data_IF_673385981257
#
_entry.id   IF_673385981257
#
_cell.length_a   1.000
_cell.length_b   1.000
_cell.length_c   1.000
_cell.angle_alpha   90.00
_cell.angle_beta   90.00
_cell.angle_gamma   90.00
#
_symmetry.space_group_name_H-M   'P 1'
#
loop_
_entity.id
_entity.type
_entity.pdbx_description
1 polymer ?
#
# COMPACT_ATOMS: atom_id res chain seq x y z
N UNK A 1 -4.48 -9.80 -14.87
CA UNK A 1 -4.62 -9.84 -13.38
C UNK A 1 -3.63 -10.97 -12.47
N UNK A 2 -4.24 -12.33 -12.60
CA UNK A 2 -3.10 -12.87 -12.19
C UNK A 2 -1.31 -12.89 -12.37
N UNK A 3 -1.61 -12.80 -13.61
CA UNK A 3 0.15 -12.82 -14.51
C UNK A 3 0.49 -11.53 -13.86
N UNK A 4 -0.03 -10.43 -14.51
CA UNK A 4 0.16 -8.79 -13.89
C UNK A 4 0.57 -8.87 -12.30
N UNK A 5 -0.52 -9.55 -11.12
CA UNK A 5 -0.19 -9.34 -10.11
C UNK A 5 1.07 -10.08 -9.41
N UNK A 6 1.36 -11.21 -10.19
CA UNK A 6 2.62 -12.11 -10.11
C UNK A 6 3.80 -11.07 -10.00
N UNK A 7 3.77 -10.08 -10.77
CA UNK A 7 4.76 -9.08 -11.90
C UNK A 7 5.19 -7.80 -10.47
N UNK A 8 3.53 -7.60 -9.95
CA UNK A 8 3.71 -6.65 -9.60
C UNK A 8 4.26 -7.05 -7.50
N UNK A 9 3.78 -8.39 -7.27
CA UNK A 9 4.34 -8.70 -6.40
C UNK A 9 6.13 -9.16 -5.98
N UNK A 10 6.55 -9.30 -7.52
CA UNK A 10 8.17 -9.16 -7.38
C UNK A 10 8.52 -7.66 -7.32
N UNK A 11 7.67 -6.88 -7.69
CA UNK A 11 8.37 -5.64 -7.70
C UNK A 11 8.06 -4.91 -6.07
N UNK A 12 6.94 -5.22 -5.33
CA UNK A 12 6.88 -4.84 -4.05
C UNK A 12 7.36 -5.69 -3.20
N UNK A 13 8.05 -7.21 -3.23
CA UNK A 13 8.88 -7.53 -2.59
C UNK A 13 10.70 -7.13 -2.89
N UNK A 14 11.39 -6.44 -4.25
CA UNK A 14 12.60 -5.72 -4.46
C UNK A 14 12.23 -4.55 -3.44
N UNK A 15 10.68 -4.30 -3.64
CA UNK A 15 10.87 -2.25 -3.05
C UNK A 15 11.27 -2.80 -1.39
N UNK A 16 10.61 -4.09 -1.13
CA UNK A 16 10.71 -4.27 0.72
C UNK A 16 12.37 -4.61 1.07
N UNK A 17 12.54 -5.42 -0.22
CA UNK A 17 14.08 -5.64 0.02
C UNK A 17 15.28 -4.82 0.30
N UNK A 18 14.49 -3.96 -0.44
CA UNK A 18 15.62 -2.08 -0.33
C UNK A 18 15.45 -1.43 0.81
N UNK A 19 14.59 -1.16 1.21
CA UNK A 19 14.46 -0.59 2.11
C UNK A 19 14.95 -0.77 3.64
N UNK A 20 15.10 -0.36 4.30
CA UNK A 20 16.03 -0.16 5.61
C UNK A 20 14.90 0.08 6.91
N UNK A 21 13.71 0.97 6.40
CA UNK A 21 12.68 1.21 7.13
C UNK A 21 11.19 1.08 6.99
N UNK A 22 10.64 0.84 6.93
CA UNK A 22 8.95 0.66 6.44
C UNK A 22 8.01 1.21 7.09
N UNK A 23 6.64 2.13 6.81
CA UNK A 23 5.69 2.63 7.56
C UNK A 23 4.76 2.11 6.78
N UNK A 24 4.19 1.37 7.35
CA UNK A 24 2.34 0.93 7.27
C UNK A 24 1.79 1.73 7.53
N UNK A 25 0.68 1.99 6.72
CA UNK A 25 -0.92 3.08 7.33
C UNK A 25 -1.70 1.87 6.97
N UNK A 26 -2.29 1.85 7.61
CA UNK A 26 -3.71 0.64 7.29
C UNK A 26 -4.86 1.58 8.13
N UNK A 27 -6.26 1.28 7.08
CA UNK A 27 -7.52 1.58 7.69
C UNK A 27 -7.94 1.33 9.32
N UNK A 28 -8.81 1.60 10.16
CA UNK A 28 -9.07 1.44 10.73
C UNK A 28 -10.59 0.37 10.99
N UNK A 29 -10.56 -0.54 10.01
CA UNK A 29 -11.32 -1.59 10.74
C UNK A 29 -11.14 -3.05 10.08
N UNK A 30 -12.33 -3.61 9.82
CA UNK A 30 -11.25 -5.32 9.29
C UNK A 30 -10.72 -5.34 8.15
N UNK A 31 -10.81 -4.98 7.02
CA UNK A 31 -10.20 -4.64 6.13
C UNK A 31 -8.91 -4.65 5.90
N UNK A 32 -8.67 -3.37 6.40
CA UNK A 32 -7.45 -2.34 6.91
C UNK A 32 -6.71 -3.37 7.91
N UNK A 33 -6.99 -3.98 9.53
CA UNK A 33 -6.65 -4.50 10.16
C UNK A 33 -5.84 -5.85 9.46
N UNK A 34 -6.92 -6.54 9.03
CA UNK A 34 -6.80 -8.14 8.60
C UNK A 34 -5.17 -7.76 7.33
N UNK A 35 -5.12 -6.77 6.34
CA UNK A 35 -4.16 -6.64 5.11
C UNK A 35 -3.21 -6.19 6.14
N UNK A 36 -2.97 -5.15 7.20
CA UNK A 36 -2.04 -4.61 8.62
C UNK A 36 -1.70 -5.67 8.84
N UNK A 37 -1.93 -7.23 9.59
CA UNK A 37 -2.19 -8.62 10.18
C UNK A 37 -0.79 -9.41 8.90
N UNK A 38 -1.72 -9.19 7.52
CA UNK A 38 -0.96 -10.25 6.84
C UNK A 38 0.08 -10.04 6.17
N UNK A 39 0.35 -8.35 6.19
CA UNK A 39 1.54 -8.08 5.63
C UNK A 39 2.63 -7.90 6.27
N UNK A 40 2.38 -7.43 7.68
CA UNK A 40 3.20 -7.35 8.98
C UNK A 40 3.99 -8.80 9.21
N UNK A 41 2.94 -9.46 9.16
CA UNK A 41 3.53 -11.30 9.14
C UNK A 41 4.78 -11.51 8.09
N UNK A 42 4.47 -10.77 6.91
CA UNK A 42 5.55 -11.33 5.69
C UNK A 42 6.68 -10.41 6.32
N UNK A 43 6.67 -8.96 6.76
CA UNK A 43 7.81 -8.20 6.58
C UNK A 43 8.46 -9.07 7.74
N UNK A 44 7.84 -9.39 8.99
CA UNK A 44 8.44 -9.76 9.99
C UNK A 44 9.21 -11.26 9.19
N UNK A 45 9.02 -12.23 8.59
CA UNK A 45 9.39 -13.24 7.93
C UNK A 45 10.60 -12.90 6.86
N UNK A 46 10.87 -11.29 6.48
CA UNK A 46 11.34 -10.83 6.07
C UNK A 46 12.86 -10.13 6.75
N UNK A 47 12.55 -10.55 7.91
CA UNK A 47 13.37 -9.25 9.38
C UNK A 47 13.92 -8.01 8.97
N UNK A 48 12.43 -7.51 8.86
CA UNK A 48 12.36 -6.02 8.12
C UNK A 48 12.05 -5.53 9.23
N UNK A 49 12.65 -4.26 9.64
CA UNK A 49 12.60 -2.82 10.81
C UNK A 49 11.38 -2.11 10.03
N UNK A 50 9.81 -2.43 10.70
CA UNK A 50 8.84 -1.44 10.02
C UNK A 50 7.69 -1.28 11.64
N UNK A 51 7.15 -0.14 11.27
CA UNK A 51 6.12 0.08 12.17
C UNK A 51 4.54 0.61 11.41
N UNK A 52 3.75 -0.03 12.61
CA UNK A 52 2.41 -0.16 11.53
C UNK A 52 1.62 1.44 12.40
N UNK A 53 0.25 2.06 11.85
CA UNK A 53 -0.39 3.04 12.19
C UNK A 53 -1.55 3.03 11.56
N UNK A 54 -2.41 2.36 12.40
CA UNK A 54 -4.04 2.58 11.87
C UNK A 54 -4.28 3.89 12.46
N UNK A 55 -5.43 4.17 11.25
CA UNK A 55 -5.93 5.40 11.00
C UNK A 55 -7.22 5.16 10.77
N UNK A 56 -8.63 6.27 11.55
CA UNK A 56 -9.46 6.33 10.71
C UNK A 56 -9.71 6.41 9.35
N UNK A 57 -9.43 7.52 8.70
CA UNK A 57 -9.50 8.13 7.46
C UNK A 57 -7.89 8.82 7.33
N UNK A 58 -7.34 8.54 5.77
CA UNK A 58 -6.33 9.41 5.19
C UNK A 58 -6.70 10.93 4.78
N UNK A 59 -7.45 11.69 6.32
CA UNK A 59 -7.45 12.70 5.85
C UNK A 59 -5.94 14.01 6.04
N UNK A 60 -6.02 15.44 5.43
CA UNK A 60 -5.27 16.04 5.26
C UNK A 60 -4.01 16.55 5.74
N UNK A 61 -4.44 16.44 7.65
CA UNK A 61 -3.78 16.24 8.82
C UNK A 61 -2.82 15.26 8.47
N UNK A 62 -3.56 14.35 9.25
CA UNK A 62 -2.60 12.66 8.62
C UNK A 62 -1.64 12.88 7.71
N UNK A 63 -1.73 13.37 6.50
CA UNK A 63 -1.08 12.96 5.12
C UNK A 63 0.08 14.05 5.10
N UNK A 64 -0.23 15.24 6.19
CA UNK A 64 0.99 16.12 6.34
C UNK A 64 1.88 15.24 7.88
N UNK A 65 1.25 14.79 8.82
CA UNK A 65 2.21 14.09 9.69
C UNK A 65 2.84 12.75 8.72
N UNK A 66 2.43 12.38 7.61
CA UNK A 66 3.50 11.40 7.18
C UNK A 66 4.80 11.92 6.81
N UNK A 67 4.80 12.96 6.10
CA UNK A 67 6.29 13.96 5.75
C UNK A 67 7.46 13.57 6.72
N UNK A 68 7.15 13.65 7.90
CA UNK A 68 7.82 13.91 9.31
C UNK A 68 8.49 12.78 9.40
N UNK A 69 7.69 11.51 8.59
CA UNK A 69 8.26 9.78 8.97
C UNK A 69 9.31 9.85 8.63
N UNK A 70 10.11 9.27 9.07
CA UNK A 70 11.63 8.30 8.83
C UNK A 70 11.92 7.05 8.00
N UNK A 71 11.21 6.87 7.33
CA UNK A 71 11.27 5.99 6.80
C UNK A 71 11.57 5.38 5.54
N UNK A 72 11.79 4.82 4.11
CA UNK A 72 12.24 4.58 2.97
C UNK A 72 10.95 4.67 2.59
N UNK A 73 10.49 3.18 2.84
CA UNK A 73 9.23 3.46 2.32
C UNK A 73 7.69 3.66 2.67
N UNK A 74 6.96 3.99 2.05
CA UNK A 74 5.54 3.78 2.91
C UNK A 74 4.38 3.01 2.27
N UNK A 75 3.77 2.97 2.92
CA UNK A 75 2.77 1.22 2.49
C UNK A 75 1.21 1.70 2.92
N UNK A 76 0.45 1.72 2.18
CA UNK A 76 -0.70 2.34 2.74
C UNK A 76 -1.67 1.22 1.80
N UNK A 77 -2.40 0.65 3.12
CA UNK A 77 -3.23 -0.71 2.83
C UNK A 77 -4.72 -0.13 3.35
N UNK A 78 -5.90 -0.40 2.45
CA UNK A 78 -7.47 0.26 2.38
C UNK A 78 -7.62 1.10 2.13
N UNK A 79 -7.22 2.09 1.88
CA UNK A 79 -6.61 3.44 1.60
C UNK A 79 -5.65 4.02 0.24
N UNK A 80 -5.67 5.48 0.54
CA UNK A 80 -4.81 5.90 -0.85
C UNK A 80 -4.96 6.55 -2.30
N UNK A 81 -5.64 5.71 -2.92
CA UNK A 81 -6.47 5.58 -3.98
C UNK A 81 -7.12 6.71 -4.33
N UNK A 82 -8.08 6.95 -3.20
CA UNK A 82 -9.00 8.23 -3.48
C UNK A 82 -8.50 9.03 -2.77
N UNK A 83 -7.33 9.40 -3.07
CA UNK A 83 -6.37 10.26 -2.26
C UNK A 83 -5.53 10.79 -2.96
N UNK A 84 -5.19 10.27 -4.15
CA UNK A 84 -4.06 10.86 -5.38
C UNK A 84 -4.76 11.94 -5.80
N UNK A 85 -6.05 12.48 -5.59
CA UNK A 85 -6.23 13.99 -6.09
C UNK A 85 -5.94 14.99 -5.56
N UNK A 86 -5.45 14.64 -4.61
CA UNK A 86 -4.19 15.70 -3.49
C UNK A 86 -3.54 15.75 -3.30
N UNK A 87 -2.72 17.64 -3.77
CA UNK A 87 -1.36 17.50 -4.04
C UNK A 87 -0.30 17.29 -3.03
N UNK A 88 -0.51 17.18 -1.28
CA UNK A 88 0.37 16.95 -0.61
C UNK A 88 0.61 15.58 -0.79
N UNK A 89 -0.40 14.75 -0.74
CA UNK A 89 -0.32 13.19 -0.97
C UNK A 89 0.39 12.91 -2.16
N UNK A 90 0.37 13.10 -3.27
CA UNK A 90 1.26 13.05 -4.50
C UNK A 90 2.81 13.73 -3.96
N UNK A 91 2.98 14.82 -3.63
CA UNK A 91 4.34 15.24 -3.03
C UNK A 91 5.14 14.40 -2.34
N UNK A 92 4.45 13.52 -1.37
CA UNK A 92 5.42 12.41 -0.90
C UNK A 92 5.27 11.53 -1.33
N UNK A 93 4.84 11.22 -2.89
CA UNK A 93 5.24 9.67 -3.16
C UNK A 93 6.08 10.47 -3.99
N UNK A 94 6.24 11.35 -4.69
CA UNK A 94 7.21 12.36 -5.38
C UNK A 94 8.57 11.73 -4.73
N UNK A 95 8.51 12.58 -3.50
CA UNK A 95 9.78 12.66 -2.52
C UNK A 95 10.43 10.93 -1.90
N UNK A 96 9.42 9.68 -1.69
CA UNK A 96 9.50 8.38 -1.56
C UNK A 96 8.86 7.41 -2.40
N UNK A 97 9.44 6.41 -2.40
CA UNK A 97 9.08 5.36 -2.46
C UNK A 97 7.86 4.66 -1.94
N UNK A 98 6.25 4.52 -2.45
CA UNK A 98 5.22 4.50 -2.02
C UNK A 98 4.55 3.15 -2.51
N UNK A 99 3.59 2.74 -1.73
CA UNK A 99 2.86 1.21 -2.11
C UNK A 99 1.58 1.59 -1.54
N UNK A 100 0.49 1.19 -2.75
CA UNK A 100 -0.74 1.67 -2.21
C UNK A 100 -1.21 0.37 -2.66
N UNK A 101 -1.91 -0.60 -1.42
CA UNK A 101 -2.80 -1.52 -1.90
C UNK A 101 -4.29 -1.19 -0.85
N UNK A 102 -5.25 -1.17 -2.07
CA UNK A 102 -6.80 -0.86 -1.84
C UNK A 102 -7.28 -0.94 -3.24
N UNK A 103 -8.93 -1.18 -2.63
CA UNK A 103 -9.81 -1.77 -3.69
C UNK A 103 -11.02 -0.45 -3.89
N UNK A 104 -10.46 0.99 -3.31
CA UNK A 104 -12.13 1.61 -2.94
C UNK A 104 -11.54 2.54 -4.63
N UNK A 105 -12.94 3.59 -4.51
CA UNK A 105 -12.88 3.91 -6.48
C UNK A 105 -12.36 5.09 -6.39
N UNK A 106 -11.15 4.90 -7.80
CA UNK A 106 -10.63 6.33 -8.21
C UNK A 106 -10.67 7.52 -8.22
N UNK A 107 -10.07 8.51 -7.46
CA UNK A 107 -10.68 9.85 -7.88
C UNK A 107 -9.62 10.65 -8.99
N UNK A 108 -9.00 9.97 -9.52
CA UNK A 108 -7.86 9.97 -10.52
C UNK A 108 -6.65 9.16 -10.38
N UNK A 109 -6.33 9.48 -11.88
CA UNK A 109 -5.18 8.28 -11.96
C UNK A 109 -4.05 9.12 -12.08
N UNK A 110 -2.59 8.53 -11.50
CA UNK A 110 -1.85 9.36 -11.18
C UNK A 110 -0.81 8.10 -11.27
N UNK A 111 0.26 8.57 -12.15
CA UNK A 111 1.36 7.54 -12.05
C UNK A 111 2.77 8.24 -12.32
N UNK A 112 3.59 7.76 -11.36
CA UNK A 112 4.96 7.89 -10.64
C UNK A 112 5.74 6.61 -10.44
N UNK A 113 7.09 7.13 -10.76
CA UNK A 113 7.91 6.10 -10.58
C UNK A 113 8.23 5.23 -9.02
N UNK A 114 7.79 6.57 -8.32
CA UNK A 114 8.54 6.25 -6.88
C UNK A 114 6.78 5.29 -6.50
N UNK A 115 5.55 5.18 -7.14
CA UNK A 115 4.44 4.45 -6.83
C UNK A 115 4.31 3.05 -7.63
N UNK A 116 4.13 2.07 -6.21
CA UNK A 116 3.33 1.01 -6.92
C UNK A 116 1.90 1.16 -6.84
N UNK A 117 1.40 0.75 -7.28
CA UNK A 117 -0.25 0.78 -6.93
C UNK A 117 -1.30 -0.11 -7.68
N UNK A 118 -1.68 -0.71 -6.73
CA UNK A 118 -2.20 -2.43 -6.97
C UNK A 118 -4.15 -1.81 -6.41
N UNK A 119 -4.70 -1.65 -7.04
CA UNK A 119 -5.93 -1.56 -7.24
C UNK A 119 -6.91 -2.18 -8.32
N UNK A 120 -7.97 -2.75 -8.10
CA UNK A 120 -8.67 -3.88 -8.79
C UNK A 120 -9.18 -3.07 -10.22
N UNK A 121 -9.64 -1.72 -9.60
CA UNK A 121 -10.09 -0.89 -11.05
C UNK A 121 -9.11 -0.80 -11.74
N UNK A 122 -7.40 -0.40 -11.71
CA UNK A 122 -6.67 -0.41 -12.75
C UNK A 122 -6.66 -1.56 -13.72
N UNK A 123 -7.19 -2.64 -13.58
CA UNK A 123 -7.32 -3.93 -14.24
C UNK A 123 -8.66 -4.13 -14.75
N UNK A 124 -9.63 -3.22 -14.83
CA UNK A 124 -10.93 -3.05 -15.07
C UNK A 124 -11.94 -4.01 -14.57
N UNK A 125 -11.60 -4.23 -13.22
CA UNK A 125 -12.87 -5.11 -12.33
C UNK A 125 -13.25 -4.04 -11.25
N UNK A 126 -14.16 -4.73 -10.79
CA UNK A 126 -14.88 -3.91 -9.41
C UNK A 126 -14.19 -3.97 -8.09
N UNK A 127 -14.11 -2.64 -7.58
CA UNK A 127 -13.69 -3.27 -6.30
C UNK A 127 -13.84 -3.72 -5.60
N UNK A 128 -15.12 -3.71 -5.65
CA UNK A 128 -16.14 -5.15 -4.44
C UNK A 128 -15.39 -6.25 -4.75
N UNK A 129 -15.05 -6.75 -5.79
CA UNK A 129 -14.43 -8.17 -6.46
C UNK A 129 -13.42 -8.91 -5.55
N UNK A 130 -12.54 -7.81 -4.36
CA UNK A 130 -12.08 -8.47 -3.64
C UNK A 130 -11.46 -7.45 -2.54
N UNK A 131 -11.36 -7.39 -1.44
CA UNK A 131 -10.78 -6.68 -0.34
C UNK A 131 -9.48 -6.00 -0.13
N UNK A 132 -9.40 -5.06 0.36
CA UNK A 132 -7.85 -4.94 0.45
C UNK A 132 -7.15 -5.89 0.58
N UNK A 133 -7.32 -7.10 2.15
CA UNK A 133 -6.73 -7.89 3.02
C UNK A 133 -6.92 -9.43 1.68
N UNK A 134 -7.80 -9.23 1.14
CA UNK A 134 -7.87 -10.17 -0.23
C UNK A 134 -6.46 -9.98 -1.24
N UNK A 135 -5.96 -8.89 -1.53
CA UNK A 135 -5.01 -8.43 -2.43
C UNK A 135 -3.63 -8.73 -1.88
N UNK A 136 -3.80 -7.91 -0.19
CA UNK A 136 -2.49 -8.82 0.31
C UNK A 136 -2.63 -9.95 0.44
N UNK A 137 -3.24 -10.56 0.62
CA UNK A 137 -2.86 -12.68 0.96
C UNK A 137 -2.50 -12.86 -0.34
N UNK A 138 -2.91 -12.57 -1.46
CA UNK A 138 -2.64 -12.63 -2.77
C UNK A 138 -1.25 -12.35 -2.86
N UNK A 139 -0.95 -11.26 -2.48
CA UNK A 139 0.50 -10.67 -3.01
C UNK A 139 1.50 -11.46 -2.11
N UNK A 140 1.05 -11.91 -0.91
CA UNK A 140 2.09 -12.69 -0.08
C UNK A 140 2.00 -14.11 -0.22
N UNK A 141 1.04 -14.64 -0.51
CA UNK A 141 0.84 -15.89 -1.14
C UNK A 141 1.67 -15.80 -2.55
N UNK A 142 2.28 -15.23 -3.48
CA UNK A 142 2.89 -15.33 -4.57
C UNK A 142 4.03 -15.41 -3.94
N UNK A 143 4.38 -14.66 -3.42
CA UNK A 143 6.10 -14.60 -2.65
C UNK A 143 6.59 -15.09 -1.84
N UNK A 144 5.68 -16.13 -0.88
CA UNK A 144 6.04 -17.74 -0.39
C UNK A 144 4.76 -18.33 -0.34
N UNK A 145 4.70 -19.28 -1.39
CA UNK A 145 3.62 -20.08 -1.58
C UNK A 145 3.79 -21.28 -0.56
#
# INVERSE_FOLDING_TARGET
>A
MLEELKSISKEIEESIEKARKICVFSHLDADGICSAALLSRFLYLKEKEFKVKFLRQLERDKIKGIQGEICDLLIFLDFGSGQLHHDEFKKIIEERKTIIIDHHQLKENFENENLIHVNPHLFNLDGNSISAAGLVYLICKNLNP
#
